data_IF_969705416839
#
_entry.id   IF_969705416839
#
_cell.length_a   1.000
_cell.length_b   1.000
_cell.length_c   1.000
_cell.angle_alpha   90.00
_cell.angle_beta   90.00
_cell.angle_gamma   90.00
#
_symmetry.space_group_name_H-M   'P 1'
#
loop_
_entity.id
_entity.type
_entity.pdbx_description
1 polymer ?
#
# COMPACT_ATOMS: atom_id res chain seq x y z
N UNK A 1 6.47 -28.75 18.95
CA UNK A 1 6.92 -27.27 18.42
C UNK A 1 5.58 -26.86 17.91
N UNK A 2 4.83 -25.74 18.38
CA UNK A 2 3.89 -24.80 17.44
C UNK A 2 4.05 -24.74 15.75
N UNK A 3 3.27 -25.97 15.42
CA UNK A 3 3.12 -25.68 13.67
C UNK A 3 3.07 -24.30 13.09
N UNK A 4 4.18 -23.82 12.51
CA UNK A 4 3.95 -22.62 12.36
C UNK A 4 3.44 -22.21 11.25
N UNK A 5 1.92 -21.65 11.25
CA UNK A 5 0.74 -21.63 10.42
C UNK A 5 1.33 -20.65 9.17
N UNK A 6 1.16 -20.92 7.68
CA UNK A 6 1.72 -20.01 6.82
C UNK A 6 0.70 -18.91 7.02
N UNK A 7 0.59 -17.31 6.78
CA UNK A 7 -0.08 -16.68 6.57
C UNK A 7 -0.46 -16.26 5.31
N UNK A 8 -1.81 -16.45 4.57
CA UNK A 8 -2.51 -16.08 3.16
C UNK A 8 -2.25 -14.42 3.20
N UNK A 9 -1.77 -14.04 2.45
CA UNK A 9 -1.22 -12.30 2.25
C UNK A 9 -2.43 -12.18 0.79
N UNK A 10 -3.20 -11.41 0.68
CA UNK A 10 -4.09 -11.33 -0.16
C UNK A 10 -3.54 -9.70 -1.11
N UNK A 11 -2.94 -9.81 -2.18
CA UNK A 11 -3.07 -8.37 -3.36
C UNK A 11 -3.98 -8.08 -3.64
N UNK A 12 -4.33 -6.89 -3.93
CA UNK A 12 -5.03 -5.48 -4.43
C UNK A 12 -4.69 -5.18 -5.11
N UNK A 13 -4.37 -5.13 -6.71
CA UNK A 13 -3.57 -4.25 -7.37
C UNK A 13 -3.88 -4.17 -8.86
N UNK A 14 -3.42 -3.38 -9.33
CA UNK A 14 -2.94 -3.50 -10.84
C UNK A 14 -1.75 -4.57 -11.35
N UNK A 15 -1.88 -4.55 -12.43
CA UNK A 15 -0.98 -5.78 -12.98
C UNK A 15 0.51 -5.27 -13.96
N UNK A 16 1.55 -5.18 -13.66
CA UNK A 16 2.59 -4.22 -14.05
C UNK A 16 3.30 -5.62 -14.91
N UNK A 17 3.93 -6.10 -16.31
CA UNK A 17 3.73 -6.62 -17.07
C UNK A 17 5.50 -7.03 -16.75
N UNK A 18 6.48 -6.02 -16.31
CA UNK A 18 7.71 -6.24 -16.22
C UNK A 18 7.73 -6.74 -14.95
N UNK A 19 6.79 -7.35 -14.13
CA UNK A 19 6.91 -7.54 -12.96
C UNK A 19 7.50 -7.15 -11.68
N UNK A 20 8.07 -6.12 -11.56
CA UNK A 20 9.08 -4.66 -11.13
C UNK A 20 7.64 -4.44 -10.16
N UNK A 21 6.72 -4.25 -10.15
CA UNK A 21 5.71 -3.21 -9.52
C UNK A 21 4.15 -4.18 -9.37
N UNK A 22 3.55 -3.59 -9.03
CA UNK A 22 2.23 -4.05 -8.88
C UNK A 22 1.70 -5.77 -8.18
N UNK A 23 0.94 -6.15 -8.42
CA UNK A 23 0.37 -7.68 -8.35
C UNK A 23 1.95 -8.80 -8.38
N UNK A 24 2.15 -8.75 -9.83
CA UNK A 24 3.55 -9.45 -9.97
C UNK A 24 4.74 -9.32 -8.80
N UNK A 25 5.18 -8.20 -8.61
CA UNK A 25 6.17 -7.69 -7.60
C UNK A 25 5.40 -7.98 -6.07
N UNK A 26 4.24 -7.91 -5.82
CA UNK A 26 4.30 -8.20 -4.12
C UNK A 26 3.86 -9.69 -4.46
N UNK A 27 3.35 -10.39 -5.15
CA UNK A 27 3.40 -11.95 -4.86
C UNK A 27 5.15 -12.54 -4.76
N UNK A 28 5.95 -11.82 -5.24
CA UNK A 28 7.41 -12.36 -5.05
C UNK A 28 7.81 -11.93 -3.61
N UNK A 29 7.51 -10.58 -3.17
CA UNK A 29 7.98 -10.27 -1.93
C UNK A 29 6.91 -11.04 -0.63
N UNK A 30 5.76 -11.23 -0.76
CA UNK A 30 5.00 -11.85 -0.40
C UNK A 30 5.37 -13.61 0.22
N UNK A 31 6.03 -14.22 -1.34
CA UNK A 31 6.18 -15.64 -1.37
C UNK A 31 7.66 -15.62 -0.28
N UNK A 32 8.35 -14.72 -0.84
CA UNK A 32 9.83 -14.67 -0.13
C UNK A 32 10.12 -14.30 0.96
N UNK A 33 8.87 -13.69 1.56
CA UNK A 33 8.81 -13.63 3.60
C UNK A 33 8.17 -15.18 4.24
N UNK A 34 7.90 -15.63 3.37
CA UNK A 34 7.36 -16.61 3.34
C UNK A 34 5.54 -16.82 3.80
N UNK A 35 4.89 -16.15 3.68
CA UNK A 35 3.67 -16.24 3.05
C UNK A 35 2.86 -17.04 1.92
N UNK A 36 1.70 -17.12 1.88
CA UNK A 36 1.36 -17.77 0.70
C UNK A 36 0.34 -16.80 -0.16
N UNK A 37 0.69 -16.45 -0.78
CA UNK A 37 0.53 -15.15 -1.27
C UNK A 37 -0.87 -15.44 -3.01
N UNK A 38 -2.01 -14.95 -2.71
CA UNK A 38 -3.26 -14.86 -3.41
C UNK A 38 -2.96 -13.08 -4.46
N UNK A 39 -3.76 -13.01 -5.19
CA UNK A 39 -3.80 -11.59 -5.95
C UNK A 39 -5.37 -11.59 -6.59
N UNK A 40 -5.95 -10.44 -6.29
CA UNK A 40 -7.20 -9.51 -7.30
C UNK A 40 -6.79 -8.47 -7.89
N UNK A 41 -6.83 -9.00 -9.35
CA UNK A 41 -6.59 -7.96 -10.13
C UNK A 41 -7.88 -6.89 -10.63
N UNK A 42 -6.97 -5.70 -10.33
CA UNK A 42 -7.77 -4.45 -10.58
C UNK A 42 -7.52 -3.90 -11.32
N UNK A 43 -6.54 -3.97 -12.28
CA UNK A 43 -6.37 -3.19 -13.40
C UNK A 43 -5.20 -4.11 -14.27
N UNK A 44 -5.05 -3.64 -15.68
CA UNK A 44 -3.79 -4.38 -16.59
C UNK A 44 -2.97 -3.07 -16.72
N UNK A 45 -1.86 -3.14 -16.85
CA UNK A 45 -1.00 -1.72 -17.47
C UNK A 45 -0.30 -2.62 -18.67
N UNK A 46 0.23 -1.70 -19.40
CA UNK A 46 1.19 -1.96 -20.52
C UNK A 46 2.28 -1.09 -20.11
N UNK A 47 3.00 -1.57 -19.26
CA UNK A 47 4.09 -0.67 -18.66
C UNK A 47 5.17 -1.15 -18.51
N UNK A 48 6.48 -0.67 -18.16
CA UNK A 48 8.08 -1.01 -18.29
C UNK A 48 8.58 -0.44 -16.93
N UNK A 49 10.00 -0.48 -17.07
CA UNK A 49 10.49 0.13 -16.20
C UNK A 49 10.92 1.67 -16.29
N UNK A 50 10.64 2.32 -17.97
CA UNK A 50 9.96 3.65 -18.32
C UNK A 50 9.27 4.37 -18.50
N UNK A 51 8.02 3.86 -18.62
CA UNK A 51 6.78 4.37 -18.27
C UNK A 51 5.61 3.05 -18.21
N UNK A 52 4.32 4.54 -18.32
CA UNK A 52 3.01 3.25 -18.62
C UNK A 52 2.46 4.19 -20.10
N UNK A 53 2.00 2.49 -20.73
CA UNK A 53 1.61 3.27 -22.31
C UNK A 53 0.34 3.10 -22.26
N UNK A 54 -0.77 2.57 -21.55
CA UNK A 54 -1.82 2.00 -21.49
C UNK A 54 -2.22 1.66 -19.98
N UNK A 55 -3.57 1.89 -19.75
CA UNK A 55 -4.21 1.62 -18.33
C UNK A 55 -5.66 0.43 -19.03
N UNK A 56 -6.00 -0.95 -18.66
CA UNK A 56 -7.15 -1.44 -18.46
C UNK A 56 -7.51 -1.68 -17.42
N UNK A 57 -8.83 -0.42 -16.36
CA UNK A 57 -9.26 -1.34 -15.49
C UNK A 57 -10.23 -2.45 -15.12
N UNK A 58 -10.09 -3.30 -14.89
CA UNK A 58 -11.07 -4.18 -14.59
C UNK A 58 -12.52 -4.29 -13.56
N UNK A 59 -13.67 -4.65 -14.09
CA UNK A 59 -14.67 -3.42 -14.04
C UNK A 59 -15.14 -3.85 -12.48
N UNK A 60 -15.82 -3.27 -11.86
CA UNK A 60 -15.98 -3.37 -9.92
C UNK A 60 -16.75 -4.62 -9.94
N UNK A 61 -17.65 -4.85 -10.82
CA UNK A 61 -18.55 -6.62 -10.66
C UNK A 61 -17.57 -7.27 -10.23
N UNK A 62 -16.73 -7.47 -11.22
CA UNK A 62 -15.56 -8.33 -12.05
C UNK A 62 -14.49 -8.49 -10.21
N UNK A 63 -13.74 -7.32 -10.13
CA UNK A 63 -13.34 -7.20 -9.07
C UNK A 63 -14.05 -7.25 -7.73
N UNK A 64 -15.18 -7.86 -7.19
CA UNK A 64 -16.17 -8.20 -6.22
C UNK A 64 -16.30 -9.85 -6.51
N UNK A 65 -16.42 -10.16 -7.85
CA UNK A 65 -16.27 -11.28 -7.73
C UNK A 65 -15.28 -12.40 -7.25
N UNK A 66 -14.09 -12.74 -7.94
CA UNK A 66 -13.04 -12.37 -7.32
C UNK A 66 -12.92 -12.97 -5.98
N UNK A 67 -12.85 -11.52 -5.35
CA UNK A 67 -13.14 -11.07 -3.96
C UNK A 67 -14.20 -11.81 -3.30
N UNK A 68 -15.29 -11.93 -3.60
CA UNK A 68 -15.96 -13.03 -2.76
C UNK A 68 -15.91 -14.33 -3.41
N UNK A 69 -15.37 -14.94 -4.30
CA UNK A 69 -14.59 -16.02 -5.05
C UNK A 69 -13.41 -16.63 -3.67
N UNK A 70 -12.72 -15.78 -3.74
CA UNK A 70 -11.44 -15.92 -3.06
C UNK A 70 -11.57 -16.26 -1.32
N UNK A 71 -12.12 -15.13 -0.80
CA UNK A 71 -12.62 -15.24 0.45
C UNK A 71 -13.99 -16.83 0.46
N UNK A 72 -14.55 -17.12 -0.01
CA UNK A 72 -15.13 -18.36 0.08
C UNK A 72 -14.71 -19.59 0.60
N UNK A 73 -13.21 -19.51 -0.16
CA UNK A 73 -12.60 -20.90 -0.18
C UNK A 73 -11.37 -20.64 0.96
N UNK A 74 -10.96 -19.19 1.52
CA UNK A 74 -9.71 -19.23 2.35
C UNK A 74 -9.89 -18.38 3.51
N UNK A 75 -9.01 -18.49 4.31
CA UNK A 75 -8.74 -17.38 5.28
C UNK A 75 -7.61 -16.81 4.79
N UNK A 76 -8.12 -15.08 4.80
CA UNK A 76 -6.89 -14.13 4.47
C UNK A 76 -6.26 -13.70 5.78
N UNK A 77 -5.45 -13.57 5.90
CA UNK A 77 -4.54 -13.41 7.39
C UNK A 77 -4.07 -11.65 7.22
N UNK A 78 -3.70 -11.19 6.14
CA UNK A 78 -3.56 -9.72 5.74
C UNK A 78 -4.06 -9.36 4.25
N UNK A 79 -4.43 -8.15 4.26
CA UNK A 79 -4.65 -7.59 2.91
C UNK A 79 -3.78 -6.47 2.66
N UNK A 80 -2.93 -6.68 1.18
CA UNK A 80 -2.12 -5.20 0.29
C UNK A 80 -2.90 -4.51 -0.28
N UNK A 81 -3.28 -3.37 -0.60
CA UNK A 81 -3.82 -2.84 -1.66
C UNK A 81 -2.61 -1.62 -1.95
N UNK A 82 -2.86 -1.47 -3.52
CA UNK A 82 -1.78 -0.78 -4.24
C UNK A 82 -2.89 -0.32 -5.50
N UNK A 83 -2.49 0.12 -6.17
CA UNK A 83 -3.45 1.05 -7.68
C UNK A 83 -4.43 0.33 -8.02
N UNK A 84 -5.44 1.21 -7.50
CA UNK A 84 -6.74 0.95 -7.86
C UNK A 84 -7.43 1.46 -8.95
N UNK A 85 -8.25 1.53 -10.30
CA UNK A 85 -8.61 2.11 -11.50
C UNK A 85 -9.59 3.05 -11.63
N UNK A 86 -10.30 2.80 -10.65
CA UNK A 86 -11.64 3.98 -10.21
C UNK A 86 -12.32 3.80 -9.01
N UNK A 87 -13.32 5.02 -8.88
CA UNK A 87 -13.72 4.89 -7.50
C UNK A 87 -14.93 3.80 -7.35
N UNK A 88 -15.52 2.90 -8.19
CA UNK A 88 -16.04 2.09 -7.92
C UNK A 88 -15.61 0.64 -7.49
N UNK A 89 -14.50 0.83 -7.99
CA UNK A 89 -13.25 -0.50 -7.18
C UNK A 89 -12.90 -0.05 -6.22
N UNK A 90 -12.67 1.40 -5.77
CA UNK A 90 -12.38 1.54 -4.35
C UNK A 90 -13.75 1.05 -3.33
N UNK A 91 -14.90 1.49 -3.49
CA UNK A 91 -15.91 1.18 -3.09
C UNK A 91 -16.10 -0.05 -2.95
N UNK A 92 -16.26 -1.05 -3.95
CA UNK A 92 -15.70 -2.56 -4.14
C UNK A 92 -15.10 -2.92 -3.11
N UNK A 93 -13.80 -2.14 -3.09
CA UNK A 93 -12.74 -3.07 -2.32
C UNK A 93 -12.92 -2.81 -0.66
N UNK A 94 -13.55 -1.73 -0.48
CA UNK A 94 -14.00 -1.08 0.51
C UNK A 94 -15.49 -2.19 1.20
N UNK A 95 -15.95 -2.18 0.78
CA UNK A 95 -16.86 -3.13 1.04
C UNK A 95 -16.75 -4.55 1.25
N UNK A 96 -16.22 -5.16 0.56
CA UNK A 96 -15.46 -6.37 0.48
C UNK A 96 -14.32 -6.63 2.29
N UNK A 97 -13.46 -5.47 2.25
CA UNK A 97 -12.88 -5.09 3.40
C UNK A 97 -14.01 -5.09 4.91
N UNK A 98 -15.16 -4.44 5.11
CA UNK A 98 -16.17 -4.22 5.95
C UNK A 98 -17.02 -5.43 5.88
N UNK A 99 -17.19 -6.53 5.11
CA UNK A 99 -17.68 -7.51 4.82
C UNK A 99 -16.83 -8.78 5.37
N UNK A 100 -15.31 -9.01 5.18
CA UNK A 100 -14.41 -10.26 5.46
C UNK A 100 -13.50 -9.58 6.58
N UNK A 101 -13.71 -8.54 6.83
CA UNK A 101 -12.71 -7.96 7.95
C UNK A 101 -11.76 -8.89 8.59
N UNK A 102 -10.27 -8.95 7.35
CA UNK A 102 -9.12 -9.41 7.13
C UNK A 102 -8.42 -8.94 8.42
N UNK A 103 -7.87 -8.92 9.42
CA UNK A 103 -6.62 -9.29 10.81
C UNK A 103 -6.24 -7.83 10.04
N UNK A 104 -5.53 -7.76 9.16
CA UNK A 104 -4.72 -7.06 8.60
C UNK A 104 -4.83 -6.06 7.14
N UNK A 105 -4.71 -4.84 6.88
CA UNK A 105 -5.14 -3.97 5.64
C UNK A 105 -4.00 -3.20 6.00
N UNK A 106 -3.12 -3.36 4.98
CA UNK A 106 -1.85 -2.28 3.97
C UNK A 106 -2.16 -1.74 2.64
N UNK A 107 -2.30 -0.42 3.23
CA UNK A 107 -2.96 0.35 1.73
C UNK A 107 -1.54 0.87 1.43
N UNK A 108 -0.95 0.67 0.23
CA UNK A 108 0.10 1.77 -0.37
C UNK A 108 -1.12 2.66 -1.58
N UNK A 109 -0.45 3.87 -0.75
CA UNK A 109 -1.83 4.90 -1.78
C UNK A 109 -1.09 5.57 -2.77
N UNK A 110 -1.25 4.38 -4.26
CA UNK A 110 -0.42 4.74 -5.50
C UNK A 110 -0.88 6.04 -6.02
N UNK A 111 -0.30 6.87 -6.21
CA UNK A 111 -1.41 8.10 -7.67
C UNK A 111 -0.52 8.37 -8.10
N UNK A 112 0.72 7.91 -8.19
CA UNK A 112 1.71 8.64 -9.42
C UNK A 112 2.64 7.70 -9.68
N UNK A 113 3.10 7.02 -10.96
CA UNK A 113 3.90 6.01 -11.30
C UNK A 113 5.51 6.53 -11.07
N UNK A 114 6.59 6.05 -10.85
CA UNK A 114 7.88 6.23 -11.29
C UNK A 114 8.31 7.10 -11.99
N UNK A 115 7.64 6.87 -13.23
CA UNK A 115 7.65 7.39 -14.69
C UNK A 115 7.15 8.90 -14.43
N UNK A 116 5.98 9.46 -13.69
CA UNK A 116 5.74 10.77 -13.51
C UNK A 116 4.06 10.26 -14.26
N UNK A 117 3.69 9.17 -14.15
CA UNK A 117 2.36 8.75 -15.30
C UNK A 117 1.74 9.06 -13.97
N UNK A 118 0.14 9.93 -13.81
CA UNK A 118 -0.90 9.88 -12.94
C UNK A 118 -1.23 8.69 -12.96
N UNK A 119 -1.71 7.80 -12.21
CA UNK A 119 -2.29 6.72 -12.07
C UNK A 119 -3.44 6.23 -11.47
N UNK A 120 -3.86 7.01 -10.33
CA UNK A 120 -4.91 7.73 -9.77
C UNK A 120 -6.09 9.05 -10.32
N UNK A 121 -7.23 8.97 -10.95
CA UNK A 121 -7.60 10.13 -10.85
C UNK A 121 -7.88 11.24 -9.59
N UNK A 122 -8.64 12.06 -9.93
CA UNK A 122 -8.44 13.06 -8.92
C UNK A 122 -9.64 12.59 -7.51
N UNK A 123 -10.79 12.21 -8.25
CA UNK A 123 -12.21 12.02 -7.63
C UNK A 123 -12.19 10.54 -6.94
N UNK A 124 -10.92 10.12 -7.21
CA UNK A 124 -10.51 8.48 -6.54
C UNK A 124 -9.76 9.07 -5.39
N UNK A 125 -8.64 9.83 -5.52
CA UNK A 125 -8.27 10.20 -3.84
C UNK A 125 -9.15 10.78 -2.70
N UNK A 126 -10.48 11.20 -2.69
CA UNK A 126 -11.76 11.73 -2.17
C UNK A 126 -12.45 10.12 -1.68
N UNK A 127 -12.77 9.13 -2.68
CA UNK A 127 -12.97 7.96 -2.36
C UNK A 127 -11.94 7.21 -1.53
N UNK A 128 -10.77 7.19 -1.78
CA UNK A 128 -9.33 6.37 -1.06
C UNK A 128 -9.35 7.34 0.62
N UNK A 129 -9.61 8.34 0.58
CA UNK A 129 -9.67 8.82 2.05
C UNK A 129 -10.94 8.36 2.69
N UNK A 130 -12.17 8.90 2.15
CA UNK A 130 -13.32 8.38 2.76
C UNK A 130 -13.64 6.90 2.80
N UNK A 131 -13.46 5.89 2.04
CA UNK A 131 -13.37 4.43 1.87
C UNK A 131 -12.35 3.96 2.61
N UNK A 132 -11.14 3.82 2.19
CA UNK A 132 -10.44 2.99 2.49
C UNK A 132 -9.44 3.12 3.38
N UNK A 133 -9.09 4.56 3.90
CA UNK A 133 -7.69 4.94 4.58
C UNK A 133 -8.60 4.44 6.69
N UNK A 134 -9.83 4.68 6.68
CA UNK A 134 -10.59 4.50 7.74
C UNK A 134 -10.46 3.22 8.38
N UNK A 135 -10.33 2.26 6.97
CA UNK A 135 -10.42 0.45 7.32
C UNK A 135 -8.93 -0.15 7.40
N UNK A 136 -7.77 1.18 6.98
CA UNK A 136 -6.35 0.77 7.13
C UNK A 136 -5.24 0.33 8.15
N UNK A 137 -4.94 -0.81 8.67
CA UNK A 137 -3.75 -0.62 9.82
C UNK A 137 -2.79 -0.25 9.73
N UNK A 138 -2.06 -0.17 8.24
CA UNK A 138 -0.99 0.50 7.88
C UNK A 138 -1.23 1.18 6.88
N UNK A 139 -1.21 2.94 6.51
CA UNK A 139 -0.21 3.37 5.22
C UNK A 139 0.30 3.66 4.82
N UNK A 140 0.73 3.43 3.65
CA UNK A 140 2.42 3.68 3.21
C UNK A 140 2.88 4.63 2.08
N UNK A 141 2.61 6.19 2.95
CA UNK A 141 2.62 7.47 1.92
C UNK A 141 4.04 7.53 1.52
N UNK A 142 4.61 7.71 0.47
CA UNK A 142 5.40 8.79 0.56
C UNK A 142 5.78 10.45 0.34
N UNK A 143 6.45 11.20 0.26
CA UNK A 143 6.03 12.40 0.77
C UNK A 143 4.63 13.41 -0.33
N UNK A 144 4.95 13.32 -2.00
CA UNK A 144 3.81 13.80 -2.57
C UNK A 144 2.60 12.89 -2.40
N UNK A 145 2.86 11.78 -1.77
CA UNK A 145 1.25 11.22 -1.68
C UNK A 145 0.42 11.69 -0.27
N UNK A 146 1.47 11.89 0.81
CA UNK A 146 1.42 12.56 2.17
C UNK A 146 0.73 13.56 1.95
N UNK A 147 1.29 14.44 1.35
CA UNK A 147 1.13 15.68 0.59
C UNK A 147 -0.64 16.06 0.14
N UNK A 148 -0.59 14.82 -0.66
CA UNK A 148 -1.92 15.14 -1.12
C UNK A 148 -3.10 14.82 -0.21
N UNK A 149 -3.10 13.56 0.82
CA UNK A 149 -3.57 13.04 1.59
C UNK A 149 -3.86 14.07 2.91
N UNK A 150 -2.94 14.80 3.12
CA UNK A 150 -2.89 15.51 4.42
C UNK A 150 -3.60 16.87 3.92
N UNK A 151 -4.10 17.43 3.08
CA UNK A 151 -3.66 18.39 2.70
C UNK A 151 -2.30 19.30 3.19
N UNK A 152 -1.68 19.65 3.18
CA UNK A 152 -0.35 19.99 3.77
C UNK A 152 0.40 19.96 2.52
N UNK A 153 1.89 21.05 2.85
CA UNK A 153 2.66 21.26 1.53
C UNK A 153 3.12 19.87 2.12
N UNK A 154 4.13 19.26 0.80
CA UNK A 154 5.31 18.46 0.97
C UNK A 154 6.36 18.80 1.88
N UNK A 155 6.50 17.72 2.71
CA UNK A 155 7.69 17.78 3.40
C UNK A 155 9.07 17.76 2.99
N UNK A 156 9.69 18.78 3.47
CA UNK A 156 11.26 19.44 2.51
C UNK A 156 12.32 18.66 3.70
N UNK A 157 11.76 18.65 4.85
CA UNK A 157 12.68 18.50 6.06
C UNK A 157 12.29 16.94 6.89
N UNK A 158 12.98 16.39 7.77
CA UNK A 158 12.83 15.67 9.15
C UNK A 158 11.65 15.91 9.82
N UNK A 159 12.06 17.54 9.78
CA UNK A 159 11.23 17.82 10.75
C UNK A 159 9.33 17.90 10.48
N UNK A 160 9.52 18.52 9.55
CA UNK A 160 8.04 18.39 8.73
C UNK A 160 7.23 17.11 8.73
N UNK A 161 8.02 16.09 8.22
CA UNK A 161 7.58 14.94 8.69
C UNK A 161 6.48 14.81 10.09
N UNK A 162 6.81 14.91 10.78
CA UNK A 162 6.00 14.87 12.24
C UNK A 162 4.49 15.55 12.38
N UNK A 163 3.97 16.59 12.02
CA UNK A 163 3.15 17.45 11.34
C UNK A 163 2.20 16.49 10.16
N UNK A 164 3.07 16.48 9.36
CA UNK A 164 2.52 15.51 8.51
C UNK A 164 1.71 13.88 8.47
N UNK A 165 2.79 12.97 9.32
CA UNK A 165 2.09 11.97 9.71
C UNK A 165 1.13 11.85 10.91
N UNK A 166 1.39 12.93 11.57
CA UNK A 166 0.36 13.45 12.93
C UNK A 166 -1.28 13.47 12.20
N UNK A 167 -0.94 14.60 11.27
CA UNK A 167 -2.22 14.27 10.16
C UNK A 167 -2.64 13.24 10.08
N UNK A 168 -2.18 12.83 9.10
CA UNK A 168 -2.74 11.69 8.31
C UNK A 168 -2.75 10.17 9.37
N UNK A 169 -2.57 10.08 10.74
CA UNK A 169 -2.78 9.56 11.44
C UNK A 169 -4.29 9.57 11.80
N UNK A 170 -5.36 10.83 11.57
CA UNK A 170 -6.50 11.23 12.50
C UNK A 170 -7.12 10.76 10.76
N UNK A 171 -6.52 9.83 9.52
CA UNK A 171 -7.37 9.45 9.01
C UNK A 171 -7.46 8.08 8.40
N UNK A 172 -6.81 7.12 9.63
CA UNK A 172 -6.70 5.78 8.99
C UNK A 172 -7.16 5.09 10.46
N UNK A 173 -7.82 4.13 10.43
CA UNK A 173 -8.23 3.34 11.62
C UNK A 173 -8.08 3.74 13.23
N UNK A 174 -8.71 3.91 14.20
CA UNK A 174 -8.23 4.33 15.43
C UNK A 174 -6.74 3.31 16.04
N UNK A 175 -6.57 2.79 15.61
CA UNK A 175 -5.38 1.81 15.84
C UNK A 175 -4.34 1.70 14.69
N UNK A 176 -4.77 2.45 13.94
CA UNK A 176 -4.01 2.56 12.37
C UNK A 176 -2.91 3.23 12.25
N UNK A 177 -1.94 2.81 11.72
CA UNK A 177 -0.40 3.24 11.19
C UNK A 177 -0.21 4.27 10.46
N UNK A 178 0.93 5.19 10.31
CA UNK A 178 1.55 5.86 8.87
C UNK A 178 2.48 5.23 9.22
N UNK A 179 3.18 4.87 8.09
CA UNK A 179 4.57 4.61 7.82
C UNK A 179 4.88 5.51 6.85
N UNK A 180 5.57 6.83 7.03
CA UNK A 180 5.88 7.75 5.79
C UNK A 180 6.85 7.74 5.54
N UNK A 181 7.04 7.64 4.18
CA UNK A 181 8.25 7.52 3.99
C UNK A 181 9.40 8.85 3.32
N UNK A 182 10.44 9.18 3.79
CA UNK A 182 11.29 10.15 3.87
C UNK A 182 12.26 9.67 2.52
N UNK A 183 12.24 9.25 1.81
CA UNK A 183 13.03 9.08 0.53
C UNK A 183 13.06 9.92 -0.34
N UNK A 184 11.93 10.83 -0.53
CA UNK A 184 12.38 11.97 -1.63
C UNK A 184 12.74 13.32 -0.58
N UNK A 185 13.18 13.21 0.79
CA UNK A 185 14.16 14.53 1.20
C UNK A 185 15.48 14.22 0.80
N UNK A 186 16.19 15.66 0.43
CA UNK A 186 17.28 16.09 0.04
C UNK A 186 18.71 15.30 0.96
N UNK A 187 18.67 14.82 2.03
CA UNK A 187 19.58 14.40 2.83
C UNK A 187 20.50 13.31 2.75
N UNK A 188 21.53 13.00 3.09
CA UNK A 188 22.16 11.98 3.25
C UNK A 188 21.67 10.85 3.48
N UNK A 189 20.36 10.87 4.57
CA UNK A 189 19.72 9.55 5.16
C UNK A 189 18.54 9.94 4.49
N UNK A 190 17.68 8.75 4.41
CA UNK A 190 16.06 9.12 4.21
C UNK A 190 15.52 8.10 5.41
N UNK A 191 14.82 8.94 6.34
CA UNK A 191 14.46 8.57 7.39
C UNK A 191 12.79 8.52 6.85
N UNK A 192 12.30 7.09 7.77
CA UNK A 192 11.10 6.44 7.59
C UNK A 192 10.47 7.20 8.96
N UNK A 193 9.10 7.68 9.28
CA UNK A 193 8.67 8.18 10.32
C UNK A 193 7.01 6.82 10.34
N UNK A 194 7.17 6.12 11.51
CA UNK A 194 6.22 5.21 11.57
C UNK A 194 5.72 5.64 12.70
N UNK A 195 4.11 6.11 12.77
CA UNK A 195 3.75 6.78 13.54
C UNK A 195 1.97 6.18 14.14
N UNK A 196 1.35 6.22 15.35
CA UNK A 196 0.08 5.78 15.74
C UNK A 196 -0.64 7.07 16.05
N UNK A 197 -0.25 8.52 15.52
CA UNK A 197 -0.47 9.72 16.49
C UNK A 197 -0.35 9.43 18.22
N UNK A 198 0.27 8.72 18.52
CA UNK A 198 0.53 8.82 20.07
C UNK A 198 2.10 8.16 20.12
N UNK A 199 2.46 6.73 19.19
CA UNK A 199 3.81 6.20 19.51
C UNK A 199 4.36 7.01 18.20
N UNK A 200 5.97 7.27 18.17
CA UNK A 200 7.00 7.55 17.00
C UNK A 200 7.90 6.55 16.94
N UNK A 201 7.71 5.73 15.73
CA UNK A 201 9.13 4.99 15.46
C UNK A 201 10.27 5.41 14.19
N UNK A 202 11.32 6.15 14.47
CA UNK A 202 11.89 6.26 13.00
C UNK A 202 12.99 5.80 12.20
N UNK A 203 12.91 4.96 11.44
CA UNK A 203 13.85 4.22 10.54
C UNK A 203 14.79 4.71 9.76
N UNK A 204 16.57 5.05 10.42
CA UNK A 204 16.85 5.57 9.01
C UNK A 204 18.14 4.73 8.34
N UNK A 205 18.00 5.02 7.18
CA UNK A 205 19.04 4.00 6.34
C UNK A 205 19.83 5.34 5.55
N UNK A 206 21.39 4.47 5.48
CA UNK A 206 21.90 5.45 4.12
C UNK A 206 21.77 5.58 3.19
N UNK A 207 21.19 6.64 1.94
CA UNK A 207 20.82 6.66 0.90
C UNK A 207 21.55 6.05 -0.25
N UNK A 208 20.67 4.79 -1.11
CA UNK A 208 21.81 4.44 -2.09
C UNK A 208 21.32 5.13 -2.94
N UNK A 209 22.56 5.51 -3.21
CA UNK A 209 22.43 6.63 -5.24
C UNK A 209 22.25 5.47 -6.18
N UNK A 210 20.79 5.46 -7.05
CA UNK A 210 20.75 4.25 -8.01
C UNK A 210 19.14 5.40 -8.28
N UNK A 211 19.06 4.83 -10.01
CA UNK A 211 17.89 5.12 -10.62
C UNK A 211 16.92 3.92 -10.82
N UNK A 212 17.00 2.65 -9.78
CA UNK A 212 16.79 1.30 -10.57
C UNK A 212 15.43 1.20 -8.77
N UNK A 213 14.75 2.23 -8.83
CA UNK A 213 13.42 2.07 -7.92
C UNK A 213 12.18 1.72 -8.48
N UNK A 214 12.17 1.77 -9.20
CA UNK A 214 10.70 1.29 -9.64
C UNK A 214 10.44 -0.49 -8.63
N UNK A 215 9.29 -0.31 -8.18
CA UNK A 215 8.43 -1.15 -7.33
C UNK A 215 8.84 -1.26 -5.93
N UNK A 216 9.90 -0.23 -5.70
CA UNK A 216 10.28 -0.67 -3.95
C UNK A 216 8.77 -0.29 -3.28
N UNK A 217 7.91 0.64 -3.82
CA UNK A 217 7.30 0.53 -2.47
C UNK A 217 5.82 -0.32 -2.74
N UNK A 218 5.66 -0.64 -3.77
CA UNK A 218 5.02 -1.88 -3.98
C UNK A 218 5.66 -3.22 -3.34
N UNK A 219 7.03 -3.32 -2.41
CA UNK A 219 8.07 -4.66 -2.61
C UNK A 219 7.64 -4.31 -0.71
N UNK A 220 7.90 -2.94 -0.61
CA UNK A 220 7.64 -2.86 0.95
C UNK A 220 6.57 -3.06 1.64
N UNK A 221 5.79 -2.27 0.95
CA UNK A 221 3.90 -2.62 1.38
C UNK A 221 3.52 -3.81 1.78
N UNK A 222 3.87 -4.80 0.36
CA UNK A 222 3.87 -6.12 0.22
C UNK A 222 4.81 -7.24 1.84
N UNK A 223 5.85 -6.14 1.90
CA UNK A 223 6.66 -7.00 3.22
C UNK A 223 5.76 -6.90 4.32
N UNK A 224 5.63 -5.90 4.46
CA UNK A 224 4.80 -5.19 5.99
C UNK A 224 3.10 -6.08 6.04
N UNK A 225 2.36 -6.11 4.43
CA UNK A 225 1.38 -7.05 5.23
C UNK A 225 1.88 -8.58 5.44
N UNK A 226 2.75 -9.06 4.75
CA UNK A 226 3.20 -10.56 5.40
C UNK A 226 4.17 -11.09 6.61
N UNK A 227 4.35 -9.88 7.40
CA UNK A 227 5.37 -9.43 8.03
C UNK A 227 4.14 -9.11 9.54
N UNK A 228 3.25 -8.93 9.39
CA UNK A 228 2.14 -8.60 10.41
C UNK A 228 1.45 -8.98 11.23
N UNK A 229 1.01 -10.19 10.37
CA UNK A 229 0.64 -11.66 11.03
C UNK A 229 1.66 -12.76 11.82
N UNK A 230 3.25 -12.52 11.51
CA UNK A 230 4.11 -13.24 11.96
C UNK A 230 5.09 -12.32 13.03
N UNK A 231 4.33 -10.96 13.64
CA UNK A 231 5.27 -10.11 14.38
C UNK A 231 3.95 -10.11 15.70
N UNK A 232 4.12 -9.29 16.46
CA UNK A 232 3.61 -9.06 18.13
C UNK A 232 3.16 -8.00 17.57
N UNK A 233 3.71 -6.97 16.93
CA UNK A 233 3.07 -5.63 17.36
C UNK A 233 3.31 -4.76 15.50
N UNK A 234 2.86 -3.93 15.11
CA UNK A 234 3.42 -3.01 13.84
C UNK A 234 4.37 -2.70 13.71
N UNK A 235 5.47 -1.94 14.97
CA UNK A 235 6.38 -1.51 14.95
C UNK A 235 7.58 -2.63 14.91
N UNK A 236 7.49 -3.82 15.20
CA UNK A 236 8.22 -5.24 14.62
C UNK A 236 8.16 -5.28 13.18
#
# INVERSE_FOLDING_TARGET
MQKKVIPNILSIAGVAPSGGAGIFADLKAMSALGGYACGVVAALTAQNTQGVTGVQGVSAAFVKQQLDTLFADGRIDAVKIGMLSDVSVIETVAQALKTYRPPFVVLDPVMVAKSGDRLLPEDCVEALKSELLPLATVITPNLPEAAVLSGLPEADSAEALVPMAQKLSTLVAPDGWVLLKGGHLNDSEAPDLLTNGTEQHIFTAPRILTKNTHGTGCTLSSAIATLLPQTESVPQ
#
